data_IF_286463708477
#
_entry.id   IF_286463708477
#
_cell.length_a   1.000
_cell.length_b   1.000
_cell.length_c   1.000
_cell.angle_alpha   90.00
_cell.angle_beta   90.00
_cell.angle_gamma   90.00
#
_symmetry.space_group_name_H-M   'P 1'
#
loop_
_entity.id
_entity.type
_entity.pdbx_description
1 polymer ?
#
# COMPACT_ATOMS: atom_id res chain seq x y z
N UNK A 1 11.11 5.79 -9.20
CA UNK A 1 11.71 5.02 -10.30
C UNK A 1 11.26 3.78 -10.29
N UNK A 2 11.96 2.92 -11.65
CA UNK A 2 11.64 1.68 -11.57
C UNK A 2 12.10 0.36 -10.79
N UNK A 3 13.17 1.15 -10.44
CA UNK A 3 13.60 0.39 -8.68
C UNK A 3 12.64 0.19 -8.11
N UNK A 4 11.60 1.26 -7.54
CA UNK A 4 10.88 1.48 -6.83
C UNK A 4 8.98 0.48 -6.99
N UNK A 5 8.34 0.97 -7.58
CA UNK A 5 7.61 0.04 -9.01
C UNK A 5 7.75 -1.18 -8.60
N UNK A 6 9.41 -1.93 -8.93
CA UNK A 6 9.81 -3.78 -8.88
C UNK A 6 9.17 -3.89 -7.05
N UNK A 7 9.94 -3.08 -6.20
CA UNK A 7 9.87 -3.24 -4.64
C UNK A 7 8.29 -3.12 -4.29
N UNK A 8 7.39 -2.06 -4.74
CA UNK A 8 6.38 -2.40 -4.63
C UNK A 8 5.26 -3.47 -4.87
N UNK A 9 5.93 -3.77 -6.09
CA UNK A 9 5.30 -4.85 -6.89
C UNK A 9 5.58 -6.08 -6.15
N UNK A 10 6.26 -6.57 -5.71
CA UNK A 10 7.13 -7.88 -4.74
C UNK A 10 6.32 -7.95 -3.31
N UNK A 11 6.99 -6.19 -2.66
CA UNK A 11 6.14 -6.58 -1.82
C UNK A 11 4.74 -6.53 -1.45
N UNK A 12 3.96 -6.29 -2.16
CA UNK A 12 2.21 -6.24 -2.05
C UNK A 12 2.27 -7.50 -2.74
N UNK A 13 2.58 -8.04 -3.93
CA UNK A 13 1.72 -9.27 -3.95
C UNK A 13 2.24 -10.47 -2.54
N UNK A 14 3.41 -10.22 -2.34
CA UNK A 14 4.20 -11.82 -1.77
C UNK A 14 2.70 -11.72 -0.48
N UNK A 15 3.06 -10.24 0.29
CA UNK A 15 2.25 -10.21 2.01
C UNK A 15 0.61 -10.73 1.49
N UNK A 16 0.57 -10.37 0.23
CA UNK A 16 -1.16 -10.55 -0.03
C UNK A 16 -1.17 -12.10 -0.10
N UNK A 17 -0.71 -12.57 -1.10
CA UNK A 17 -0.38 -13.82 -0.98
C UNK A 17 -0.60 -15.07 0.45
N UNK A 18 0.19 -14.42 1.17
CA UNK A 18 0.55 -14.78 2.80
C UNK A 18 -0.28 -14.72 3.08
N UNK A 19 -1.30 -13.27 3.30
CA UNK A 19 -2.10 -13.13 4.25
C UNK A 19 -3.51 -13.97 3.60
N UNK A 20 -3.90 -14.21 2.17
CA UNK A 20 -4.63 -14.98 1.57
C UNK A 20 -4.50 -16.06 2.40
N UNK A 21 -3.49 -16.96 2.30
CA UNK A 21 -3.08 -18.40 2.54
C UNK A 21 -3.25 -18.92 3.64
N UNK A 22 -2.95 -17.46 5.08
CA UNK A 22 -3.45 -17.64 6.28
C UNK A 22 -4.66 -17.66 7.02
N UNK A 23 -5.62 -17.21 5.99
CA UNK A 23 -6.97 -17.25 6.63
C UNK A 23 -7.03 -16.19 7.43
N UNK A 24 -6.14 -15.05 7.61
CA UNK A 24 -6.40 -14.07 8.38
C UNK A 24 -7.79 -12.85 8.30
N UNK A 25 -7.35 -13.24 6.53
CA UNK A 25 -8.06 -11.70 5.68
C UNK A 25 -10.02 -12.56 6.23
N UNK A 26 -10.36 -13.95 5.97
CA UNK A 26 -11.77 -14.45 5.83
C UNK A 26 -12.70 -13.74 6.58
N UNK A 27 -12.53 -13.14 7.64
CA UNK A 27 -13.42 -11.88 8.44
C UNK A 27 -13.38 -10.57 8.01
N UNK A 28 -12.69 -10.42 7.25
CA UNK A 28 -12.96 -8.94 6.33
C UNK A 28 -14.10 -8.64 5.73
N UNK A 29 -14.86 -7.93 5.47
CA UNK A 29 -15.79 -7.48 4.12
C UNK A 29 -15.60 -6.62 3.22
N UNK A 30 -14.54 -6.59 2.97
CA UNK A 30 -13.41 -5.28 2.05
C UNK A 30 -12.86 -5.71 1.61
N UNK A 31 -11.92 -5.26 0.54
CA UNK A 31 -11.06 -5.63 0.11
C UNK A 31 -9.50 -4.51 0.65
N UNK A 32 -8.11 -5.00 0.81
CA UNK A 32 -7.11 -4.83 1.56
C UNK A 32 -6.53 -4.23 0.13
N UNK A 33 -6.19 -3.03 0.10
CA UNK A 33 -5.64 -2.05 -0.65
C UNK A 33 -3.85 -2.33 -0.81
N UNK A 34 -3.08 -2.35 -1.87
CA UNK A 34 -1.25 -2.15 -1.93
C UNK A 34 -1.35 -1.10 -1.56
N UNK A 35 -1.85 -0.13 -1.00
CA UNK A 35 -1.12 0.83 -0.12
C UNK A 35 -1.38 0.64 1.58
N UNK A 36 -2.70 -0.27 1.88
CA UNK A 36 -2.71 -0.74 3.47
C UNK A 36 -1.52 -1.63 3.40
N UNK A 37 -0.64 -2.17 2.45
CA UNK A 37 0.23 -2.78 2.68
C UNK A 37 1.72 -2.17 2.95
N UNK A 38 1.97 -1.19 3.04
CA UNK A 38 2.71 0.15 3.17
C UNK A 38 2.75 1.04 3.88
N UNK A 39 1.55 0.43 5.02
CA UNK A 39 1.41 1.74 5.47
C UNK A 39 2.02 1.64 6.88
N UNK A 40 2.53 2.83 7.32
CA UNK A 40 3.71 2.51 8.51
C UNK A 40 5.27 2.00 8.04
N UNK A 41 5.58 1.35 7.02
CA UNK A 41 6.63 1.22 6.10
C UNK A 41 7.47 1.86 5.87
N UNK A 42 9.16 1.74 6.96
CA UNK A 42 10.03 2.24 6.30
C UNK A 42 11.11 1.64 5.94
N UNK A 43 11.18 1.99 4.44
CA UNK A 43 12.45 0.74 3.33
C UNK A 43 13.33 1.42 3.03
N UNK A 44 14.23 0.96 2.75
CA UNK A 44 15.79 1.94 1.72
C UNK A 44 15.81 0.92 0.83
N UNK A 45 15.87 1.07 -0.32
CA UNK A 45 15.96 0.71 -1.38
C UNK A 45 17.43 1.58 -2.23
N UNK A 46 18.16 -0.15 -2.66
CA UNK A 46 19.42 0.63 -3.27
C UNK A 46 19.49 -0.45 -4.47
N UNK A 47 20.01 0.18 -5.22
CA UNK A 47 20.22 -1.01 -6.46
C UNK A 47 21.33 -0.44 -7.13
N UNK A 48 21.97 -1.68 -7.63
CA UNK A 48 23.52 -1.34 -8.64
C UNK A 48 22.97 -1.83 -10.07
N UNK A 49 23.09 -0.79 -11.26
CA UNK A 49 22.51 -0.66 -12.55
C UNK A 49 23.67 -0.49 -13.23
N UNK A 50 24.84 -1.33 -14.21
CA UNK A 50 25.76 -1.18 -14.87
C UNK A 50 25.31 0.17 -15.87
N UNK A 51 24.25 0.83 -16.94
CA UNK A 51 23.42 2.07 -17.20
C UNK A 51 22.57 2.35 -16.48
N UNK A 52 22.65 2.88 -15.54
CA UNK A 52 21.65 4.19 -15.19
C UNK A 52 20.95 5.09 -15.73
N UNK A 53 19.91 4.78 -16.60
CA UNK A 53 19.12 5.82 -16.82
C UNK A 53 18.06 6.80 -15.94
N UNK A 54 17.91 7.93 -16.11
CA UNK A 54 17.20 8.79 -15.32
C UNK A 54 16.52 9.63 -16.17
N UNK A 55 14.77 9.93 -15.83
CA UNK A 55 13.95 10.90 -16.12
C UNK A 55 14.58 11.93 -15.18
N UNK A 56 15.32 12.70 -15.99
CA UNK A 56 15.65 14.71 -16.01
C UNK A 56 16.80 14.26 -15.20
N UNK A 57 17.73 15.49 -14.89
CA UNK A 57 19.07 15.98 -14.95
C UNK A 57 19.13 15.56 -13.57
N UNK A 58 17.92 16.35 -12.41
CA UNK A 58 17.77 15.51 -10.59
C UNK A 58 18.28 14.09 -10.65
N UNK A 59 18.27 13.61 -11.62
CA UNK A 59 18.46 12.20 -11.50
C UNK A 59 17.19 11.42 -10.12
N UNK A 60 16.09 12.22 -10.20
CA UNK A 60 15.22 11.76 -9.07
C UNK A 60 14.41 10.56 -9.72
N UNK A 61 14.33 10.08 -11.05
CA UNK A 61 13.29 8.55 -10.68
C UNK A 61 14.01 7.99 -11.96
N UNK A 62 14.55 7.07 -11.66
CA UNK A 62 15.46 5.85 -12.43
C UNK A 62 14.70 5.53 -13.81
N UNK A 63 14.81 5.14 -14.66
CA UNK A 63 13.79 4.78 -15.88
C UNK A 63 13.70 3.68 -16.42
N UNK A 64 14.97 2.59 -16.32
CA UNK A 64 15.83 1.60 -16.64
C UNK A 64 14.49 0.51 -16.42
N UNK A 65 13.16 0.03 -17.94
CA UNK A 65 12.39 -0.71 -17.06
C UNK A 65 12.85 -2.09 -16.60
N UNK A 66 13.84 -2.52 -17.32
CA UNK A 66 14.61 -3.95 -16.72
C UNK A 66 14.82 -4.24 -15.98
N UNK A 67 14.47 -2.97 -14.24
CA UNK A 67 14.63 -3.26 -13.44
C UNK A 67 13.75 -3.60 -12.44
N UNK A 68 12.33 -3.57 -13.32
CA UNK A 68 11.49 -3.54 -12.11
C UNK A 68 11.21 -5.35 -11.53
N UNK A 69 11.75 -5.83 -12.84
CA UNK A 69 11.61 -7.42 -12.57
C UNK A 69 12.60 -8.13 -11.67
N UNK A 70 13.66 -8.17 -12.09
CA UNK A 70 14.41 -8.28 -11.00
C UNK A 70 14.32 -7.59 -9.54
N UNK A 71 14.19 -6.55 -8.90
CA UNK A 71 13.48 -6.29 -7.99
C UNK A 71 12.30 -6.37 -7.61
N UNK A 72 11.47 -6.58 -8.25
CA UNK A 72 10.64 -7.27 -7.53
C UNK A 72 10.58 -9.14 -7.44
N UNK A 73 11.30 -10.04 -8.05
CA UNK A 73 11.52 -11.10 -7.70
C UNK A 73 12.69 -11.53 -6.41
N UNK A 74 13.77 -10.99 -6.47
CA UNK A 74 14.41 -10.34 -5.21
C UNK A 74 13.77 -10.02 -3.97
N UNK A 75 12.39 -9.01 -3.94
CA UNK A 75 11.91 -8.90 -3.21
C UNK A 75 10.85 -9.97 -2.38
N UNK A 76 10.29 -10.79 -3.43
CA UNK A 76 9.28 -11.78 -3.39
C UNK A 76 9.93 -13.06 -3.02
N UNK A 77 11.46 -13.24 -3.09
CA UNK A 77 11.87 -14.75 -3.08
C UNK A 77 12.08 -14.27 -1.48
N UNK A 78 13.13 -13.16 -1.12
CA UNK A 78 13.54 -13.01 0.47
C UNK A 78 12.58 -12.72 1.55
N UNK A 79 11.26 -12.37 0.72
CA UNK A 79 10.01 -11.72 1.84
C UNK A 79 9.19 -12.58 1.81
N UNK A 80 9.17 -13.96 1.20
CA UNK A 80 8.29 -15.34 1.18
C UNK A 80 9.08 -16.46 2.23
N UNK A 81 10.62 -16.50 2.22
CA UNK A 81 11.72 -17.45 2.37
C UNK A 81 11.21 -16.48 4.47
N UNK A 82 11.19 -15.32 4.62
CA UNK A 82 11.23 -14.64 5.54
C UNK A 82 9.96 -14.81 6.97
N UNK A 83 8.54 -14.88 6.04
CA UNK A 83 7.30 -15.31 6.18
C UNK A 83 7.50 -16.33 7.04
N UNK A 84 7.71 -17.07 5.67
CA UNK A 84 7.44 -18.55 6.04
C UNK A 84 8.68 -19.25 7.54
N UNK A 85 9.77 -18.66 7.62
CA UNK A 85 11.03 -18.98 8.89
C UNK A 85 10.15 -17.71 9.91
N UNK A 86 8.94 -17.33 10.10
CA UNK A 86 8.87 -16.00 10.72
C UNK A 86 7.58 -16.07 11.33
N UNK A 87 6.87 -17.23 11.18
CA UNK A 87 5.29 -17.33 11.31
C UNK A 87 4.77 -16.04 12.77
N UNK A 88 5.56 -15.73 13.72
CA UNK A 88 4.72 -14.68 14.82
C UNK A 88 4.63 -13.45 14.11
N UNK A 89 6.24 -13.31 13.76
CA UNK A 89 6.41 -11.48 12.90
C UNK A 89 5.33 -11.59 12.12
N UNK A 90 5.26 -12.58 10.80
CA UNK A 90 4.47 -12.73 9.58
C UNK A 90 2.72 -12.72 10.02
N UNK A 91 2.65 -12.91 11.08
CA UNK A 91 0.87 -12.66 11.76
C UNK A 91 0.88 -11.27 12.12
N UNK A 92 1.83 -10.74 12.96
CA UNK A 92 1.96 -8.88 13.22
C UNK A 92 1.88 -8.06 12.41
N UNK A 93 2.80 -8.85 11.11
CA UNK A 93 2.65 -7.62 9.69
C UNK A 93 1.27 -7.61 9.31
N UNK A 94 0.58 -8.83 8.96
CA UNK A 94 -0.27 -9.36 8.37
C UNK A 94 -1.66 -8.44 9.53
N UNK A 95 -1.70 -8.63 10.97
CA UNK A 95 -2.51 -7.84 11.62
C UNK A 95 -2.55 -6.11 11.35
N UNK A 96 -1.43 -6.18 11.28
CA UNK A 96 -0.95 -4.23 11.26
C UNK A 96 -1.50 -3.36 9.61
N UNK A 97 -1.37 -4.55 8.61
CA UNK A 97 -2.18 -4.66 7.54
C UNK A 97 -3.16 -4.55 7.37
N UNK A 98 -4.40 -5.25 8.37
CA UNK A 98 -5.58 -5.07 8.43
C UNK A 98 -6.04 -4.12 8.97
N UNK A 99 -5.67 -3.39 10.21
CA UNK A 99 -5.34 -2.34 11.25
C UNK A 99 -5.54 -1.43 10.08
N UNK A 100 -4.92 -0.98 8.98
CA UNK A 100 -4.51 0.06 8.02
C UNK A 100 -5.58 -0.23 7.29
N UNK A 101 -6.21 -1.17 6.48
CA UNK A 101 -7.54 -1.73 6.12
C UNK A 101 -8.46 -0.79 6.61
N UNK A 102 -9.05 -1.65 7.98
CA UNK A 102 -10.26 -0.87 8.73
C UNK A 102 -10.16 0.31 8.75
N UNK A 103 -9.17 1.13 9.04
CA UNK A 103 -9.15 2.71 9.32
C UNK A 103 -9.53 3.26 8.35
N UNK A 104 -8.33 2.92 7.23
CA UNK A 104 -9.13 3.75 5.66
C UNK A 104 -10.69 3.17 4.81
N UNK A 105 -11.09 1.95 5.66
CA UNK A 105 -12.40 2.05 5.50
C UNK A 105 -13.59 2.72 5.65
N UNK A 106 -13.33 2.59 7.91
CA UNK A 106 -13.91 3.41 8.12
C UNK A 106 -13.82 5.21 7.92
N UNK A 107 -12.68 5.66 7.65
CA UNK A 107 -12.94 7.02 7.17
C UNK A 107 -13.42 7.39 5.40
N UNK A 108 -13.11 5.97 4.61
CA UNK A 108 -14.42 6.38 3.37
C UNK A 108 -15.84 6.73 3.82
N UNK A 109 -16.26 5.52 4.91
CA UNK A 109 -17.30 5.47 5.54
C UNK A 109 -18.01 6.50 6.12
N UNK A 110 -17.21 7.31 6.59
CA UNK A 110 -17.14 8.25 7.82
C UNK A 110 -17.52 10.01 6.55
N UNK A 111 -16.52 9.75 5.49
CA UNK A 111 -16.60 10.78 4.35
C UNK A 111 -18.35 10.69 3.74
N UNK A 112 -18.41 9.64 3.23
CA UNK A 112 -19.61 8.73 2.37
C UNK A 112 -20.60 9.40 3.17
N UNK A 113 -20.84 9.01 4.58
CA UNK A 113 -22.27 9.20 5.52
C UNK A 113 -22.45 10.73 5.69
N UNK A 114 -21.17 11.76 5.73
CA UNK A 114 -20.99 13.30 5.47
C UNK A 114 -21.95 13.73 4.14
N UNK A 115 -21.24 13.24 3.02
CA UNK A 115 -21.85 14.35 1.48
C UNK A 115 -23.11 13.32 1.70
N UNK A 116 -23.60 12.16 1.95
CA UNK A 116 -25.16 11.92 1.91
C UNK A 116 -26.35 12.72 2.29
N UNK A 117 -25.58 13.60 3.67
CA UNK A 117 -26.31 14.23 4.66
C UNK A 117 -26.15 15.24 3.93
N UNK A 118 -25.12 16.02 3.26
CA UNK A 118 -25.26 17.63 2.60
C UNK A 118 -26.15 17.14 1.43
N UNK A 119 -26.28 16.02 0.73
CA UNK A 119 -26.97 16.40 -0.47
C UNK A 119 -28.61 15.72 -0.13
N UNK A 120 -29.02 15.88 1.23
CA UNK A 120 -30.29 15.41 1.46
C UNK A 120 -30.45 16.58 2.16
N UNK A 121 -29.66 17.31 2.77
CA UNK A 121 -30.17 18.47 3.73
C UNK A 121 -29.97 19.51 3.07
N UNK A 122 -31.07 19.62 2.44
CA UNK A 122 -31.14 21.70 1.84
C UNK A 122 -30.92 22.04 2.82
N UNK A 123 -30.23 23.05 2.26
CA UNK A 123 -29.84 24.76 2.79
C UNK A 123 -28.40 24.62 3.24
N UNK A 124 -27.92 25.86 2.51
CA UNK A 124 -26.70 26.32 2.29
C UNK A 124 -26.74 27.09 3.89
N UNK A 125 -26.02 27.43 5.05
CA UNK A 125 -25.74 27.82 6.01
C UNK A 125 -27.04 28.90 6.06
N UNK A 126 -28.17 28.72 6.89
CA UNK A 126 -29.34 29.73 7.35
C UNK A 126 -28.79 30.57 7.86
N UNK A 127 -28.33 31.91 7.72
CA UNK A 127 -27.95 33.29 8.36
C UNK A 127 -26.77 33.18 8.35
N UNK A 128 -25.57 32.82 8.20
CA UNK A 128 -23.97 33.48 8.77
C UNK A 128 -23.14 34.06 7.05
N UNK A 129 -23.90 34.40 6.14
CA UNK A 129 -23.65 35.47 5.31
C UNK A 129 -24.58 36.25 5.18
N UNK A 130 -24.52 37.66 6.12
CA UNK A 130 -24.97 39.27 5.43
C UNK A 130 -23.68 39.84 5.71
N UNK A 131 -23.75 40.21 4.01
CA UNK A 131 -22.74 41.36 3.47
C UNK A 131 -21.63 41.47 4.23
#
# INVERSE_FOLDING_TARGET
GTHLQGFRMGLTRTLKKYADASGLLDKLKFEISGDDFREGLTAIISVKVAEPQFEGQTKTKLGNREVVSPVSQAVAEMLESYLEENPNDAKIIVQKVILAALARHAAKKAREMVQRKTVMGGGGLPGKLSD
#
